data_IF_601740174137
#
_entry.id   IF_601740174137
#
_cell.length_a   1.000
_cell.length_b   1.000
_cell.length_c   1.000
_cell.angle_alpha   90.00
_cell.angle_beta   90.00
_cell.angle_gamma   90.00
#
_symmetry.space_group_name_H-M   'P 1'
#
loop_
_entity.id
_entity.type
_entity.pdbx_description
1 polymer ?
2 water ?
#
# COMPACT_ATOMS: atom_id res chain seq x y z
N UNK A 1 -12.68 14.59 -35.26
CA UNK A 1 -12.97 14.53 -33.82
C UNK A 1 -11.69 14.41 -32.99
N UNK A 2 -11.57 14.84 -31.74
CA UNK A 2 -10.32 14.48 -31.03
C UNK A 2 -10.20 12.96 -31.00
N UNK A 3 -8.91 12.56 -31.00
CA UNK A 3 -8.65 11.13 -31.00
C UNK A 3 -8.98 10.55 -29.65
N UNK A 4 -8.78 9.26 -29.53
CA UNK A 4 -9.09 8.66 -28.23
C UNK A 4 -8.02 8.97 -27.23
N UNK A 5 -8.33 8.73 -25.97
CA UNK A 5 -7.30 8.88 -24.93
C UNK A 5 -6.12 7.99 -25.22
N UNK A 6 -4.97 8.46 -24.75
CA UNK A 6 -3.77 7.66 -24.76
C UNK A 6 -3.82 6.46 -23.84
N UNK A 7 -2.79 5.61 -23.94
CA UNK A 7 -2.70 4.44 -23.07
C UNK A 7 -2.41 4.82 -21.63
N UNK A 8 -2.62 3.88 -20.73
CA UNK A 8 -2.18 4.14 -19.36
C UNK A 8 -0.68 4.36 -19.28
N UNK A 9 -0.26 5.12 -18.30
CA UNK A 9 1.12 5.39 -18.03
C UNK A 9 1.85 4.15 -17.54
N UNK A 10 3.13 4.34 -17.28
CA UNK A 10 3.95 3.26 -16.78
C UNK A 10 3.70 3.01 -15.30
N UNK A 11 4.09 1.84 -14.83
CA UNK A 11 4.04 1.53 -13.40
C UNK A 11 4.81 2.56 -12.60
N UNK A 12 4.31 2.88 -11.41
CA UNK A 12 5.02 3.81 -10.53
C UNK A 12 6.30 3.27 -9.94
N UNK A 14 9.08 1.78 -7.21
CA UNK A 14 9.01 0.81 -6.14
C UNK A 14 8.73 1.52 -4.83
N UNK A 15 8.02 0.79 -3.96
CA UNK A 15 7.76 1.31 -2.64
C UNK A 15 9.00 1.35 -1.77
N UNK A 16 8.80 1.95 -0.60
CA UNK A 16 9.90 2.13 0.36
C UNK A 16 10.22 0.83 1.10
N UNK A 17 11.40 0.75 1.73
CA UNK A 17 11.72 -0.41 2.55
C UNK A 17 10.68 -0.63 3.64
N UNK A 18 10.54 -1.90 3.97
CA UNK A 18 9.78 -2.32 5.13
C UNK A 18 10.43 -1.93 6.44
N UNK A 19 9.70 -2.12 7.52
CA UNK A 19 10.24 -1.79 8.84
C UNK A 19 11.25 -2.83 9.26
N UNK A 20 12.08 -2.52 10.23
CA UNK A 20 13.01 -3.52 10.78
C UNK A 20 12.22 -4.66 11.38
N UNK A 21 12.89 -5.80 11.44
CA UNK A 21 12.38 -6.92 12.21
C UNK A 21 12.47 -6.68 13.70
N UNK A 22 11.86 -7.61 14.46
CA UNK A 22 11.90 -7.52 15.93
C UNK A 22 13.24 -7.96 16.48
N UNK A 23 13.47 -7.74 17.78
CA UNK A 23 14.73 -8.18 18.34
C UNK A 23 14.92 -9.68 18.26
N UNK A 24 16.18 -10.10 18.18
CA UNK A 24 16.56 -11.51 18.27
C UNK A 24 16.25 -12.04 19.63
N UNK A 25 16.36 -13.36 19.77
CA UNK A 25 16.12 -13.97 21.07
C UNK A 25 17.27 -13.72 22.06
N UNK A 26 17.00 -13.76 23.35
CA UNK A 26 18.03 -13.58 24.37
C UNK A 26 19.17 -14.58 24.32
N UNK A 27 20.35 -14.16 24.81
CA UNK A 27 21.47 -15.07 25.03
C UNK A 27 21.24 -15.84 26.32
N UNK B 1 -7.49 16.57 -33.86
CA UNK B 1 -6.47 16.69 -32.82
C UNK B 1 -6.28 15.41 -32.03
N UNK B 2 -5.08 15.23 -31.46
CA UNK B 2 -4.86 14.18 -30.49
C UNK B 2 -5.82 14.22 -29.29
N UNK B 3 -6.10 13.00 -28.86
CA UNK B 3 -6.91 12.74 -27.70
C UNK B 3 -6.19 13.20 -26.46
N UNK B 4 -6.91 13.11 -25.34
CA UNK B 4 -6.27 13.47 -24.07
C UNK B 4 -5.24 12.45 -23.63
N UNK B 5 -4.35 12.76 -22.68
CA UNK B 5 -3.44 11.75 -22.13
C UNK B 5 -4.25 10.62 -21.49
N UNK B 6 -3.64 9.41 -21.48
CA UNK B 6 -4.18 8.31 -20.76
C UNK B 6 -4.13 8.54 -19.26
N UNK B 7 -4.72 7.61 -18.51
CA UNK B 7 -4.73 7.66 -17.04
C UNK B 7 -3.38 7.21 -16.51
N UNK B 8 -3.18 7.42 -15.22
CA UNK B 8 -1.94 6.97 -14.56
C UNK B 8 -1.74 5.46 -14.66
N UNK B 9 -0.47 5.08 -14.67
CA UNK B 9 -0.16 3.68 -14.65
C UNK B 9 -0.52 3.03 -13.33
N UNK B 10 -0.30 1.71 -13.22
CA UNK B 10 -0.57 1.04 -11.97
C UNK B 10 0.47 1.36 -10.90
N UNK B 11 0.16 1.05 -9.66
CA UNK B 11 1.20 1.20 -8.63
C UNK B 11 2.42 0.38 -8.92
N UNK B 12 3.54 0.89 -8.45
CA UNK B 12 4.80 0.20 -8.64
C UNK B 12 4.95 -1.03 -7.77
N UNK B 14 6.20 -3.54 -4.81
CA UNK B 14 6.38 -3.37 -3.37
C UNK B 14 7.85 -3.09 -3.07
N UNK B 15 8.14 -2.34 -2.00
CA UNK B 15 9.52 -2.08 -1.67
C UNK B 15 10.28 -3.29 -1.13
N UNK B 16 11.56 -3.08 -0.86
CA UNK B 16 12.40 -4.15 -0.34
C UNK B 16 12.12 -4.47 1.11
N UNK B 17 12.48 -5.64 1.55
CA UNK B 17 12.33 -5.96 2.97
C UNK B 17 13.12 -5.00 3.86
N UNK B 18 12.59 -4.74 5.06
CA UNK B 18 13.33 -4.04 6.06
C UNK B 18 14.60 -4.79 6.51
N UNK B 19 15.43 -4.11 7.29
CA UNK B 19 16.63 -4.75 7.82
C UNK B 19 16.34 -5.67 9.00
N UNK B 20 17.25 -6.52 9.38
CA UNK B 20 17.13 -7.34 10.57
C UNK B 20 16.91 -6.43 11.78
N UNK B 21 16.18 -6.99 12.75
CA UNK B 21 16.03 -6.36 14.03
C UNK B 21 17.33 -6.27 14.84
N UNK B 22 17.24 -5.65 15.99
CA UNK B 22 18.43 -5.59 16.86
C UNK B 22 18.71 -6.92 17.52
N UNK B 23 19.94 -7.09 18.03
CA UNK B 23 20.26 -8.30 18.80
C UNK B 23 19.34 -8.47 20.00
N UNK B 24 19.10 -9.71 20.38
CA UNK B 24 18.50 -9.99 21.67
C UNK B 24 19.50 -9.64 22.75
N UNK B 25 19.02 -9.57 23.99
CA UNK B 25 19.89 -9.22 25.10
C UNK B 25 20.89 -10.31 25.43
N UNK B 26 22.05 -10.01 25.99
CA UNK B 26 22.96 -11.10 26.36
C UNK B 26 22.36 -11.93 27.49
N UNK B 27 22.91 -13.14 27.65
CA UNK B 27 22.48 -13.99 28.74
C UNK B 27 23.19 -13.57 30.03
N UNK C 2 -10.79 10.99 -37.81
CA UNK C 2 -10.41 10.43 -36.51
C UNK C 2 -9.03 10.95 -36.14
N UNK C 3 -8.97 11.47 -34.91
CA UNK C 3 -7.77 12.12 -34.44
C UNK C 3 -6.79 11.08 -33.93
N UNK C 4 -5.55 11.47 -33.74
CA UNK C 4 -4.58 10.51 -33.21
C UNK C 4 -4.81 10.28 -31.72
N UNK C 5 -4.31 9.17 -31.23
CA UNK C 5 -4.42 8.93 -29.77
C UNK C 5 -3.64 9.98 -29.01
N UNK C 6 -4.08 10.26 -27.79
CA UNK C 6 -3.33 11.02 -26.82
C UNK C 6 -2.07 10.32 -26.37
N UNK C 7 -1.22 11.04 -25.65
CA UNK C 7 0.01 10.42 -25.16
C UNK C 7 -0.27 9.50 -23.98
N UNK C 8 0.70 8.66 -23.64
CA UNK C 8 0.55 7.81 -22.43
C UNK C 8 0.34 8.70 -21.22
N UNK C 9 -0.36 8.11 -20.27
CA UNK C 9 -0.57 8.76 -19.00
C UNK C 9 0.67 8.84 -18.15
N UNK C 10 0.51 9.48 -16.99
CA UNK C 10 1.65 9.65 -16.11
C UNK C 10 2.00 8.38 -15.35
N UNK C 11 3.17 8.33 -14.72
CA UNK C 11 3.50 7.19 -13.87
C UNK C 11 2.46 7.01 -12.77
N UNK C 12 2.25 5.73 -12.41
CA UNK C 12 1.37 5.41 -11.30
C UNK C 12 1.98 5.75 -9.94
N UNK C 14 3.67 5.18 -6.27
CA UNK C 14 4.66 4.26 -5.69
C UNK C 14 3.97 3.04 -5.14
N UNK C 15 4.67 1.92 -5.14
CA UNK C 15 4.16 0.73 -4.51
C UNK C 15 4.20 0.83 -3.01
N UNK C 16 3.61 -0.17 -2.38
CA UNK C 16 3.50 -0.22 -0.93
C UNK C 16 4.86 -0.53 -0.30
N UNK C 17 5.04 -0.31 0.97
CA UNK C 17 6.27 -0.69 1.67
C UNK C 17 6.53 -2.17 1.57
N UNK C 18 7.80 -2.56 1.62
CA UNK C 18 8.17 -3.94 1.71
C UNK C 18 7.80 -4.55 3.03
N UNK C 19 8.02 -5.83 3.16
CA UNK C 19 7.72 -6.58 4.38
C UNK C 19 8.72 -6.25 5.44
N UNK C 20 8.40 -6.58 6.69
CA UNK C 20 9.37 -6.38 7.77
C UNK C 20 10.60 -7.23 7.52
N UNK C 21 11.74 -6.77 8.06
CA UNK C 21 12.93 -7.55 8.12
C UNK C 21 12.79 -8.74 9.04
N UNK C 22 13.81 -9.58 8.99
CA UNK C 22 13.84 -10.76 9.88
C UNK C 22 14.16 -10.37 11.32
N UNK C 23 13.92 -11.25 12.28
CA UNK C 23 14.39 -11.00 13.65
C UNK C 23 15.91 -10.80 13.65
N UNK C 24 16.35 -10.02 14.62
CA UNK C 24 17.78 -9.83 14.75
C UNK C 24 18.47 -11.06 15.26
N UNK C 25 19.80 -10.93 15.41
CA UNK C 25 20.63 -12.03 15.87
C UNK C 25 20.39 -12.32 17.35
N UNK C 26 20.70 -13.52 17.80
CA UNK C 26 20.50 -13.86 19.21
C UNK C 26 21.50 -13.06 20.01
N UNK C 27 21.14 -12.78 21.25
CA UNK C 27 22.15 -12.22 22.16
C UNK C 27 23.23 -13.29 22.36
N UNK D 1 -23.11 12.68 -25.40
CA UNK D 1 -23.37 12.66 -23.95
C UNK D 1 -22.08 12.53 -23.16
N UNK D 2 -22.15 12.57 -21.85
CA UNK D 2 -20.94 12.35 -21.08
C UNK D 2 -20.35 10.98 -21.37
N UNK D 3 -19.02 10.95 -21.23
CA UNK D 3 -18.34 9.71 -21.35
C UNK D 3 -18.55 8.75 -20.22
N UNK D 4 -17.95 7.58 -20.30
CA UNK D 4 -18.10 6.58 -19.26
C UNK D 4 -17.33 6.93 -18.00
N UNK D 5 -17.64 6.30 -16.88
CA UNK D 5 -16.86 6.52 -15.66
C UNK D 5 -15.40 6.19 -15.86
N UNK D 6 -14.53 6.92 -15.17
CA UNK D 6 -13.13 6.57 -15.19
C UNK D 6 -12.83 5.26 -14.49
N UNK D 7 -11.55 4.89 -14.53
CA UNK D 7 -11.13 3.64 -13.90
C UNK D 7 -11.17 3.74 -12.39
N UNK D 8 -11.19 2.63 -11.66
CA UNK D 8 -11.08 2.69 -10.19
C UNK D 8 -9.77 3.34 -9.81
N UNK D 9 -9.79 3.98 -8.63
CA UNK D 9 -8.58 4.59 -8.07
C UNK D 9 -7.61 3.48 -7.64
N UNK D 10 -6.43 3.93 -7.23
CA UNK D 10 -5.44 2.96 -6.77
C UNK D 10 -5.73 2.45 -5.36
N UNK D 11 -5.00 1.46 -4.95
CA UNK D 11 -5.22 0.97 -3.56
C UNK D 11 -4.92 2.07 -2.54
N UNK D 12 -5.58 1.95 -1.40
CA UNK D 12 -5.36 2.86 -0.28
C UNK D 12 -4.06 2.62 0.44
N UNK D 14 -1.42 1.63 3.40
CA UNK D 14 -1.30 0.53 4.37
C UNK D 14 -1.97 0.83 5.68
N UNK D 15 -2.47 -0.24 6.31
CA UNK D 15 -2.99 -0.16 7.66
C UNK D 15 -1.87 0.09 8.66
N UNK D 16 -2.32 0.39 9.89
CA UNK D 16 -1.36 0.62 10.96
C UNK D 16 -0.75 -0.67 11.47
N UNK D 17 0.37 -0.60 12.20
CA UNK D 17 0.91 -1.80 12.83
C UNK D 17 -0.12 -2.44 13.74
N UNK D 18 0.03 -3.75 13.91
CA UNK D 18 -0.84 -4.52 14.78
C UNK D 18 -0.62 -4.19 16.24
N UNK D 19 -1.41 -4.83 17.12
CA UNK D 19 -1.28 -4.59 18.54
C UNK D 19 0.00 -5.23 19.07
N UNK D 20 0.42 -4.80 20.23
CA UNK D 20 1.59 -5.48 20.84
C UNK D 20 1.34 -6.94 21.14
N UNK D 21 2.44 -7.71 21.12
CA UNK D 21 2.41 -9.09 21.55
C UNK D 21 2.21 -9.24 23.01
N UNK D 22 2.03 -10.48 23.49
CA UNK D 22 1.81 -10.77 24.90
C UNK D 22 3.10 -10.73 25.70
N UNK D 23 2.99 -10.68 27.03
CA UNK D 23 4.22 -10.74 27.84
C UNK D 23 4.99 -12.04 27.56
N UNK D 24 6.31 -12.00 27.70
CA UNK D 24 7.12 -13.19 27.66
C UNK D 24 6.83 -14.11 28.80
N UNK D 25 7.32 -15.33 28.75
CA UNK D 25 7.11 -16.24 29.90
C UNK D 25 7.87 -15.79 31.13
N UNK D 26 7.36 -16.30 32.24
CA UNK D 26 7.95 -16.07 33.55
C UNK D 26 9.26 -16.84 33.79
N UNK E 1 -18.98 15.78 -22.72
CA UNK E 1 -17.98 15.98 -21.68
C UNK E 1 -17.39 14.65 -21.24
N UNK E 2 -16.25 14.74 -20.56
CA UNK E 2 -15.70 13.54 -19.94
C UNK E 2 -16.70 12.99 -18.94
N UNK E 3 -19.05 14.76 -26.24
CA UNK E 3 -19.64 15.23 -24.98
C UNK E 3 -18.58 15.38 -23.92
N UNK E 4 -18.98 15.78 -22.72
CA UNK E 4 -17.98 15.98 -21.68
C UNK E 4 -17.39 14.65 -21.24
N UNK E 5 -16.25 14.74 -20.56
CA UNK E 5 -15.70 13.54 -19.94
C UNK E 5 -16.70 12.99 -18.94
N UNK E 6 -16.58 11.68 -18.73
CA UNK E 6 -17.43 11.02 -17.77
C UNK E 6 -17.04 11.36 -16.33
N UNK E 7 -17.79 10.78 -15.41
CA UNK E 7 -17.58 10.99 -14.00
C UNK E 7 -16.36 10.23 -13.55
N UNK E 8 -15.88 10.58 -12.38
CA UNK E 8 -14.73 9.83 -11.82
C UNK E 8 -15.09 8.37 -11.62
N UNK E 9 -14.08 7.53 -11.67
CA UNK E 9 -14.19 6.13 -11.30
C UNK E 9 -14.44 5.99 -9.83
N UNK E 10 -14.74 4.76 -9.40
CA UNK E 10 -14.96 4.50 -7.96
C UNK E 10 -13.64 4.52 -7.20
N UNK E 11 -13.73 4.63 -5.88
CA UNK E 11 -12.54 4.47 -5.04
C UNK E 11 -11.88 3.14 -5.26
N UNK E 12 -10.56 3.12 -5.13
CA UNK E 12 -9.77 1.95 -5.26
C UNK E 12 -9.97 0.92 -4.19
N UNK E 14 -9.08 -1.49 -0.92
CA UNK E 14 -8.42 -1.31 0.37
C UNK E 14 -6.92 -1.54 0.24
N UNK E 15 -6.17 -0.76 1.00
CA UNK E 15 -4.73 -0.91 1.03
C UNK E 15 -4.31 -2.18 1.77
N UNK E 16 -3.01 -2.47 1.71
CA UNK E 16 -2.48 -3.65 2.42
C UNK E 16 -2.64 -3.58 3.93
N UNK E 17 -2.72 -4.73 4.60
CA UNK E 17 -2.67 -4.74 6.07
C UNK E 17 -1.36 -4.10 6.55
N UNK E 18 -1.40 -3.52 7.73
CA UNK E 18 -0.19 -3.06 8.36
C UNK E 18 0.73 -4.20 8.75
N UNK E 19 1.93 -3.88 9.18
CA UNK E 19 2.89 -4.92 9.61
C UNK E 19 2.57 -5.36 11.04
N UNK E 20 3.26 -6.39 11.50
CA UNK E 20 3.03 -6.86 12.86
C UNK E 20 3.32 -5.79 13.92
N UNK E 21 2.57 -5.89 15.03
CA UNK E 21 2.82 -4.99 16.16
C UNK E 21 4.16 -5.28 16.79
N UNK E 22 4.48 -4.47 17.77
CA UNK E 22 5.76 -4.65 18.46
C UNK E 22 5.70 -5.80 19.44
N UNK E 23 6.87 -6.29 19.87
CA UNK E 23 6.90 -7.40 20.84
C UNK E 23 6.23 -7.00 22.13
N UNK E 24 5.70 -7.98 22.86
CA UNK E 24 5.13 -7.72 24.17
C UNK E 24 6.24 -7.42 25.18
N UNK E 25 5.81 -7.12 26.40
CA UNK E 25 6.75 -6.83 27.50
C UNK E 25 7.47 -8.10 27.90
N UNK E 26 8.63 -7.96 28.54
CA UNK E 26 9.27 -9.14 29.09
C UNK E 26 8.41 -9.80 30.18
N UNK E 27 8.69 -11.07 30.40
CA UNK E 27 8.05 -11.88 31.39
C UNK E 27 8.35 -11.29 32.78
N UNK F 1 -19.28 10.67 -30.34
CA UNK F 1 -20.12 11.65 -29.66
C UNK F 1 -19.99 11.51 -28.15
N UNK F 2 -20.01 10.35 -27.54
CA UNK F 2 -19.69 10.35 -26.10
C UNK F 2 -18.35 10.98 -25.78
N UNK F 3 -18.20 11.59 -24.60
CA UNK F 3 -16.93 12.09 -24.16
C UNK F 3 -15.97 10.98 -23.80
N UNK F 4 -14.74 11.30 -23.46
CA UNK F 4 -13.80 10.27 -23.01
C UNK F 4 -14.11 9.88 -21.58
N UNK F 5 -13.48 8.82 -21.11
CA UNK F 5 -13.71 8.37 -19.75
C UNK F 5 -13.33 9.45 -18.74
N UNK F 6 -14.00 9.43 -17.61
CA UNK F 6 -13.67 10.29 -16.53
C UNK F 6 -12.32 9.98 -15.92
N UNK F 7 -11.95 10.81 -14.95
CA UNK F 7 -10.65 10.58 -14.30
C UNK F 7 -10.72 9.36 -13.41
N UNK F 8 -9.57 8.83 -12.98
CA UNK F 8 -9.57 7.74 -12.03
C UNK F 8 -10.26 8.18 -10.74
N UNK F 9 -10.87 7.17 -10.08
CA UNK F 9 -11.37 7.37 -8.74
C UNK F 9 -10.31 7.68 -7.71
N UNK F 10 -10.77 8.02 -6.50
CA UNK F 10 -9.80 8.29 -5.43
C UNK F 10 -9.15 7.00 -4.96
N UNK F 11 -8.04 7.13 -4.22
CA UNK F 11 -7.48 5.93 -3.57
C UNK F 11 -8.53 5.30 -2.67
N UNK F 12 -8.39 4.00 -2.49
CA UNK F 12 -9.24 3.23 -1.60
C UNK F 12 -8.99 3.51 -0.13
N UNK F 14 -7.79 2.80 3.74
CA UNK F 14 -6.62 2.16 4.34
C UNK F 14 -6.89 0.70 4.62
N UNK F 15 -5.81 -0.09 4.59
CA UNK F 15 -5.87 -1.46 5.00
C UNK F 15 -6.11 -1.55 6.51
N UNK F 16 -6.36 -2.77 6.96
CA UNK F 16 -6.58 -3.04 8.37
C UNK F 16 -5.28 -3.09 9.17
N UNK F 17 -5.40 -3.04 10.48
CA UNK F 17 -4.20 -3.20 11.30
C UNK F 17 -3.59 -4.57 11.04
N UNK F 18 -2.28 -4.57 11.24
CA UNK F 18 -1.52 -5.79 11.11
C UNK F 18 -1.76 -6.76 12.25
N UNK F 19 -1.10 -7.91 12.19
CA UNK F 19 -1.22 -8.93 13.23
C UNK F 19 -0.52 -8.53 14.50
N UNK F 20 -0.85 -9.22 15.58
CA UNK F 20 -0.15 -8.95 16.86
C UNK F 20 1.37 -9.21 16.77
N UNK F 21 2.11 -8.45 17.52
CA UNK F 21 3.53 -8.72 17.67
C UNK F 21 3.78 -10.04 18.36
N UNK F 22 5.08 -10.43 18.37
CA UNK F 22 5.52 -11.62 19.07
C UNK F 22 5.52 -11.41 20.58
N UNK F 23 5.62 -12.53 21.31
CA UNK F 23 5.73 -12.42 22.75
C UNK F 23 7.01 -11.68 23.11
N UNK F 24 6.99 -11.01 24.26
CA UNK F 24 8.26 -10.46 24.75
C UNK F 24 9.21 -11.53 25.19
N UNK F 25 10.41 -11.12 25.61
CA UNK F 25 11.44 -12.07 26.02
C UNK F 25 11.08 -12.69 27.36
N UNK F 26 11.64 -13.86 27.73
CA UNK F 26 11.34 -14.37 29.06
C UNK F 26 11.84 -13.38 30.11
N UNK F 27 11.17 -13.55 31.25
CA UNK F 27 11.69 -12.90 32.43
C UNK F 27 12.99 -13.62 32.81
#
# INVERSE_FOLDING_TARGET
>A
PPGPPGPPGPPGXSGPPGPPGPPGPPG
>B
PPGPPGPPGPPGXSGPPGPPGPPGPPG
>C
PPGPPGPPGPPGXSGPPGPPGPPGPPG
>D
PPGPPGPPGPPGXSGPPGPPGPPGPPG
>E
PPGPPGPPGPPGXSGPPGPPGPPGPPG
>F
PPGPPGPPGPPGXSGPPGPPGPPGPPG
#
